data_IF_254075903356
#
_entry.id   IF_254075903356
#
_cell.length_a   1.000
_cell.length_b   1.000
_cell.length_c   1.000
_cell.angle_alpha   90.00
_cell.angle_beta   90.00
_cell.angle_gamma   90.00
#
_symmetry.space_group_name_H-M   'P 1'
#
loop_
_entity.id
_entity.type
_entity.pdbx_description
1 polymer ?
#
# COMPACT_ATOMS: atom_id res chain seq x y z
N UNK A 1 -18.37 10.58 -13.25
CA UNK A 1 -16.98 10.20 -13.70
C UNK A 1 -15.81 10.93 -13.77
N UNK A 2 -14.92 11.09 -12.79
CA UNK A 2 -13.42 11.75 -13.24
C UNK A 2 -12.41 11.26 -13.45
N UNK A 3 -11.71 11.86 -14.04
CA UNK A 3 -9.99 11.34 -13.80
C UNK A 3 -9.46 11.99 -12.63
N UNK A 4 -8.62 10.83 -12.02
CA UNK A 4 -7.86 10.92 -10.98
C UNK A 4 -6.40 11.18 -10.82
N UNK A 5 -5.69 12.20 -10.81
CA UNK A 5 -4.29 12.66 -11.12
C UNK A 5 -3.44 11.55 -9.40
N UNK A 6 -2.81 10.51 -9.56
CA UNK A 6 -2.41 9.99 -8.41
C UNK A 6 -1.24 11.04 -7.42
N UNK A 7 -0.46 11.34 -8.52
CA UNK A 7 0.42 12.33 -7.50
C UNK A 7 -0.45 13.60 -6.72
N UNK A 8 -1.17 14.11 -7.71
CA UNK A 8 -1.87 15.47 -6.82
C UNK A 8 -2.70 14.37 -5.66
N UNK A 9 -3.25 13.94 -5.55
CA UNK A 9 -4.09 13.12 -4.30
C UNK A 9 -2.84 12.82 -3.51
N UNK A 10 -1.86 12.10 -3.69
CA UNK A 10 -1.20 11.93 -2.84
C UNK A 10 0.15 12.66 -1.83
N UNK A 11 0.33 13.84 -3.02
CA UNK A 11 0.42 15.25 -2.13
C UNK A 11 -0.16 16.20 -1.71
N UNK A 12 -1.44 16.17 -1.84
CA UNK A 12 -2.18 16.36 -1.02
C UNK A 12 -2.93 15.57 0.27
N UNK A 13 -1.97 14.91 0.90
CA UNK A 13 -1.72 14.45 1.86
C UNK A 13 -0.82 14.34 2.76
N UNK A 14 -0.95 15.39 3.42
CA UNK A 14 -0.05 15.89 4.87
C UNK A 14 0.25 15.28 5.54
N UNK A 15 0.22 14.41 5.98
CA UNK A 15 0.58 13.24 7.28
C UNK A 15 1.41 12.02 6.46
N UNK A 16 2.56 11.42 7.51
CA UNK A 16 2.82 9.91 6.95
C UNK A 16 1.74 8.91 7.72
N UNK A 17 1.49 7.81 6.88
CA UNK A 17 1.45 6.88 7.24
C UNK A 17 -0.62 7.13 7.16
N UNK A 18 -0.97 8.07 6.78
CA UNK A 18 -2.21 8.23 6.47
C UNK A 18 -3.14 7.33 5.13
N UNK A 19 -3.86 6.39 4.97
CA UNK A 19 -4.14 5.87 4.01
C UNK A 19 -5.61 7.16 3.60
N UNK A 20 -5.34 8.00 2.81
CA UNK A 20 -6.44 8.36 2.01
C UNK A 20 -7.22 7.73 0.80
N UNK A 21 -8.36 7.29 0.69
CA UNK A 21 -9.02 6.61 -0.12
C UNK A 21 -9.75 7.54 -1.41
N UNK A 22 -9.11 6.85 -2.62
CA UNK A 22 -9.51 7.50 -3.76
C UNK A 22 -10.78 7.53 -4.33
N UNK A 23 -10.80 6.29 -4.54
CA UNK A 23 -11.93 5.72 -5.23
C UNK A 23 -11.73 3.98 -5.08
N UNK A 24 -12.92 3.80 -5.70
CA UNK A 24 -13.30 2.33 -5.77
C UNK A 24 -12.92 1.53 -7.28
N UNK A 25 -13.41 0.20 -6.81
CA UNK A 25 -12.96 -0.47 -8.75
C UNK A 25 -13.34 -1.70 -8.46
N UNK A 26 -14.78 -2.09 -8.60
CA UNK A 26 -14.74 -3.93 -7.92
C UNK A 26 -15.36 -4.11 -6.70
N UNK A 27 -15.29 -3.31 -5.64
CA UNK A 27 -15.24 -3.57 -4.42
C UNK A 27 -13.99 -4.04 -4.24
N UNK A 28 -13.30 -3.30 -4.62
CA UNK A 28 -11.20 -2.75 -4.41
C UNK A 28 -11.61 -1.50 -3.66
N UNK A 29 -10.51 -1.24 -3.00
CA UNK A 29 -10.44 0.32 -2.87
C UNK A 29 -9.02 0.51 -3.22
N UNK A 30 -9.04 1.90 -3.41
CA UNK A 30 -7.71 2.11 -4.07
C UNK A 30 -7.47 3.82 -3.32
N UNK A 31 -6.38 3.72 -2.62
CA UNK A 31 -6.21 4.64 -1.85
C UNK A 31 -4.06 4.92 -1.96
N UNK A 32 -4.17 6.18 -1.54
CA UNK A 32 -3.09 6.54 -1.66
C UNK A 32 -2.28 6.68 -0.17
N UNK A 33 -0.80 7.10 0.10
CA UNK A 33 -0.19 6.88 1.32
C UNK A 33 1.28 6.95 1.16
N UNK A 34 1.57 8.18 1.97
CA UNK A 34 3.20 8.73 2.26
C UNK A 34 3.80 7.90 3.80
N UNK A 35 4.27 7.21 3.05
CA UNK A 35 5.34 6.34 3.90
C UNK A 35 6.89 6.49 3.77
N UNK A 36 7.68 6.84 5.15
CA UNK A 36 9.11 7.26 5.37
C UNK A 36 9.97 6.38 6.30
N UNK A 37 10.70 5.77 5.94
CA UNK A 37 11.25 5.39 7.03
C UNK A 37 10.96 4.00 8.69
N UNK A 38 9.91 3.43 7.49
CA UNK A 38 9.26 2.39 8.42
C UNK A 38 9.61 1.07 7.81
N UNK A 39 9.98 0.01 8.50
CA UNK A 39 9.33 -1.62 8.47
C UNK A 39 7.97 -1.97 8.77
N UNK A 40 7.54 -2.80 8.19
CA UNK A 40 5.96 -2.61 8.59
C UNK A 40 6.54 -4.58 9.26
N UNK A 41 5.42 -5.14 10.34
CA UNK A 41 5.36 -6.02 10.84
C UNK A 41 4.61 -7.28 9.70
N UNK A 42 5.58 -8.63 9.79
CA UNK A 42 5.32 -9.70 9.03
C UNK A 42 3.55 -9.83 8.82
N UNK A 43 3.03 -9.51 8.16
CA UNK A 43 1.33 -10.01 8.29
C UNK A 43 0.98 -10.76 6.87
N UNK A 44 -0.05 -11.50 7.23
CA UNK A 44 -0.28 -11.88 5.72
C UNK A 44 -2.32 -11.47 6.13
N UNK A 45 -2.52 -11.18 4.66
CA UNK A 45 -4.22 -10.84 4.47
C UNK A 45 -4.70 -11.75 3.58
N UNK A 46 -5.86 -12.91 4.08
CA UNK A 46 -5.95 -14.18 3.49
C UNK A 46 -7.25 -13.64 2.59
N UNK A 47 -7.85 -12.92 2.88
CA UNK A 47 -9.31 -12.59 2.08
C UNK A 47 -9.05 -11.81 0.51
N UNK A 48 -8.04 -11.11 0.78
CA UNK A 48 -7.46 -10.25 -0.53
C UNK A 48 -6.24 -10.13 -0.90
N UNK A 49 -5.59 -10.29 -2.67
CA UNK A 49 -4.73 -9.64 -2.88
C UNK A 49 -4.64 -8.10 -2.62
N UNK A 50 -3.41 -7.91 -2.72
CA UNK A 50 -2.75 -6.69 -2.59
C UNK A 50 -1.68 -5.90 -3.54
N UNK A 51 -2.13 -4.99 -4.38
CA UNK A 51 -1.47 -4.17 -4.94
C UNK A 51 -0.48 -3.05 -4.51
N UNK A 52 0.77 -2.98 -4.92
CA UNK A 52 1.45 -1.15 -4.48
C UNK A 52 2.14 -1.48 -5.74
N UNK A 53 1.47 0.08 -5.77
CA UNK A 53 2.37 0.77 -6.93
C UNK A 53 3.17 2.20 -6.52
N UNK A 54 4.45 2.35 -7.01
CA UNK A 54 5.27 2.99 -6.58
C UNK A 54 4.73 4.51 -7.52
N UNK A 55 4.36 5.25 -6.57
CA UNK A 55 4.29 7.00 -7.51
C UNK A 55 5.64 7.60 -7.44
N UNK A 56 5.92 7.82 -6.21
CA UNK A 56 7.48 7.86 -6.44
C UNK A 56 8.21 7.85 -5.09
N UNK A 57 9.35 7.29 -5.37
CA UNK A 57 10.37 6.92 -4.34
C UNK A 57 10.69 5.56 -4.64
N UNK A 58 10.84 4.33 -3.88
CA UNK A 58 11.38 3.18 -3.78
C UNK A 58 10.78 2.27 -2.26
N UNK A 59 10.36 1.54 -2.37
CA UNK A 59 10.67 0.41 -1.04
C UNK A 59 11.26 -1.42 -1.65
N UNK A 60 11.13 -2.08 -1.04
CA UNK A 60 11.24 -3.31 -0.70
C UNK A 60 9.79 -3.86 0.05
N UNK A 61 9.70 -4.88 -0.63
CA UNK A 61 8.77 -6.04 -0.11
C UNK A 61 9.61 -7.28 0.19
N UNK A 62 9.27 -7.27 1.10
CA UNK A 62 10.20 -8.81 2.08
C UNK A 62 8.99 -9.73 2.58
N UNK A 63 9.24 -11.29 1.70
CA UNK A 63 8.42 -12.36 2.31
C UNK A 63 9.89 -13.07 2.60
N UNK A 64 9.49 -14.65 2.69
CA UNK A 64 10.07 -15.52 3.08
C UNK A 64 11.36 -15.93 1.99
N UNK A 65 11.38 -15.47 1.23
CA UNK A 65 12.10 -15.58 -0.23
C UNK A 65 13.35 -14.33 -0.35
N UNK A 66 12.97 -13.27 0.43
CA UNK A 66 14.06 -12.56 0.27
C UNK A 66 13.24 -10.87 0.20
N UNK A 67 14.02 -10.26 -0.36
CA UNK A 67 13.48 -8.61 -1.01
C UNK A 67 13.41 -8.73 -2.20
N UNK A 68 12.14 -7.82 -3.11
CA UNK A 68 11.82 -7.27 -3.74
C UNK A 68 12.14 -6.09 -3.37
N UNK A 69 12.69 -5.32 -4.63
CA UNK A 69 12.85 -3.94 -4.68
C UNK A 69 11.74 -3.38 -5.45
N UNK A 70 10.81 -2.58 -5.53
CA UNK A 70 9.82 -1.49 -6.55
C UNK A 70 10.17 0.00 -6.28
N UNK A 71 10.20 0.15 -7.54
CA UNK A 71 10.33 1.57 -8.26
C UNK A 71 9.47 2.27 -8.30
N UNK A 72 9.91 4.01 -8.47
CA UNK A 72 8.68 4.56 -9.24
C UNK A 72 7.94 4.57 -10.74
N UNK A 73 7.05 4.21 -10.69
CA UNK A 73 6.42 3.64 -12.00
C UNK A 73 6.53 2.05 -11.97
N UNK A 74 6.61 1.48 -11.05
CA UNK A 74 6.63 -0.43 -10.70
C UNK A 74 5.87 -0.54 -9.78
N UNK A 75 4.86 -1.72 -10.19
CA UNK A 75 3.64 -2.07 -8.80
C UNK A 75 4.54 -3.66 -9.15
N UNK A 76 3.74 -3.91 -7.87
CA UNK A 76 3.78 -5.36 -7.23
C UNK A 76 2.25 -6.10 -6.81
N UNK A 77 2.05 -7.14 -7.07
CA UNK A 77 0.86 -7.79 -6.39
C UNK A 77 1.07 -9.30 -5.42
N UNK A 78 0.81 -8.79 -4.23
CA UNK A 78 1.46 -9.37 -3.20
C UNK A 78 -0.02 -10.94 -3.58
N UNK A 79 -0.19 -11.66 -3.40
CA UNK A 79 -0.69 -12.59 -3.49
C UNK A 79 -1.95 -13.21 -2.35
N UNK A 80 -3.08 -13.17 -1.86
CA UNK A 80 -3.70 -13.55 -0.81
C UNK A 80 -3.09 -14.88 -0.16
N UNK A 81 -2.90 -14.67 1.20
CA UNK A 81 -2.21 -15.87 1.63
C UNK A 81 -0.77 -15.99 2.06
N UNK A 82 -0.23 -14.62 1.35
CA UNK A 82 1.40 -14.37 1.37
C UNK A 82 2.16 -13.67 2.68
N UNK A 83 2.81 -14.00 3.10
CA UNK A 83 3.46 -13.74 4.46
C UNK A 83 4.30 -12.61 3.85
N UNK A 84 3.81 -11.16 4.26
CA UNK A 84 5.11 -10.56 3.99
C UNK A 84 4.94 -9.03 4.57
N UNK A 85 6.03 -8.06 4.56
CA UNK A 85 6.29 -6.70 4.78
C UNK A 85 6.86 -5.65 4.25
N UNK A 86 6.21 -4.44 3.59
CA UNK A 86 7.18 -3.51 3.43
C UNK A 86 8.52 -3.34 4.12
N UNK A 87 9.22 -2.73 3.80
CA UNK A 87 10.22 -2.16 4.22
C UNK A 87 10.88 -0.88 3.34
N UNK A 88 10.42 0.31 3.96
CA UNK A 88 10.15 1.62 3.65
C UNK A 88 11.70 2.64 3.97
N UNK A 89 12.76 2.47 3.93
CA UNK A 89 13.68 3.78 3.91
C UNK A 89 13.63 5.13 4.04
N UNK A 90 13.41 5.40 2.30
CA UNK A 90 13.54 6.77 2.01
C UNK A 90 11.64 7.27 1.92
N UNK A 91 11.17 8.36 1.74
CA UNK A 91 9.69 8.97 1.61
C UNK A 91 9.73 8.02 0.12
N UNK A 92 8.65 7.25 0.54
CA UNK A 92 7.64 6.63 -0.63
C UNK A 92 6.20 7.25 -0.79
N UNK A 93 5.73 7.03 -2.13
CA UNK A 93 4.49 7.43 -2.26
C UNK A 93 3.71 6.44 -2.88
N UNK A 94 2.87 5.92 -2.41
CA UNK A 94 2.23 4.65 -2.90
C UNK A 94 0.55 5.03 -3.32
N UNK A 95 0.29 4.24 -4.54
CA UNK A 95 -1.12 3.73 -4.45
C UNK A 95 -1.29 2.01 -4.01
N UNK A 96 -2.19 1.93 -3.21
CA UNK A 96 -2.85 0.63 -3.15
C UNK A 96 -4.18 0.56 -3.03
N UNK A 97 -4.10 -1.03 -4.02
CA UNK A 97 -5.07 -1.54 -4.16
C UNK A 97 -5.55 -3.02 -3.38
N UNK A 98 -6.67 -2.96 -2.39
CA UNK A 98 -7.07 -4.14 -1.66
C UNK A 98 -8.68 -3.99 -1.88
N UNK A 99 -9.38 -5.31 -1.19
CA UNK A 99 -10.74 -5.67 -0.93
C UNK A 99 -10.94 -4.60 -0.06
N UNK A 100 -12.09 -4.46 -0.05
CA UNK A 100 -12.86 -2.95 0.85
C UNK A 100 -13.12 -4.36 1.93
N UNK A 101 -12.54 -3.29 3.14
CA UNK A 101 -13.10 -4.38 4.56
C UNK A 101 -11.30 -5.38 5.00
N UNK A 102 -10.74 -5.41 3.93
CA UNK A 102 -9.30 -6.39 4.63
C UNK A 102 -8.45 -5.73 5.54
N UNK A 103 -7.66 -6.32 6.34
CA UNK A 103 -7.98 -6.08 7.93
C UNK A 103 -6.40 -5.21 7.88
N UNK A 104 -6.30 -4.70 9.04
CA UNK A 104 -5.22 -4.00 9.09
C UNK A 104 -4.31 -4.80 9.94
N UNK A 105 -3.24 -4.26 10.67
CA UNK A 105 -2.22 -5.26 11.42
C UNK A 105 -2.98 -5.84 12.11
N UNK A 106 -3.27 -5.72 13.03
CA UNK A 106 -4.39 -6.02 14.08
C UNK A 106 -5.53 -6.75 13.71
N UNK A 107 -6.26 -6.92 12.57
CA UNK A 107 -7.13 -7.40 12.06
C UNK A 107 -8.18 -7.13 12.16
N UNK A 108 -8.39 -6.09 12.74
CA UNK A 108 -9.65 -5.24 12.80
C UNK A 108 -10.79 -4.40 12.14
N UNK A 109 -10.05 -4.76 10.82
CA UNK A 109 -11.04 -4.39 9.33
C UNK A 109 -11.00 -3.02 8.75
N UNK A 110 -10.03 -1.72 9.93
CA UNK A 110 -10.00 -1.14 9.91
C UNK A 110 -8.70 -0.79 8.50
N UNK A 111 -8.62 0.12 7.94
CA UNK A 111 -7.46 0.57 7.43
C UNK A 111 -6.06 0.59 7.75
N UNK A 112 -5.24 -0.23 7.86
CA UNK A 112 -3.40 0.40 8.33
C UNK A 112 -3.22 1.72 8.47
N UNK A 113 -3.53 2.43 10.13
CA UNK A 113 -2.81 3.76 9.77
C UNK A 113 -2.09 3.48 11.39
N UNK A 114 -0.93 4.70 10.50
CA UNK A 114 0.10 4.74 12.24
C UNK A 114 -0.04 5.90 13.07
#
# INVERSE_FOLDING_TARGET
MKAVNLLDKVNAVEKLYIYEKIGRLNGNVLSVVNVENRTLDFHVHENSDELFYVIEGEFSLETEEGLIPIKSGEFIIVPKGTRHRPVVTTLTKFLMIEMDGTLNKENSGNLYEE
#
